data_IF_790806126306
#
_entry.id   IF_790806126306
#
_cell.length_a   1.000
_cell.length_b   1.000
_cell.length_c   1.000
_cell.angle_alpha   90.00
_cell.angle_beta   90.00
_cell.angle_gamma   90.00
#
_symmetry.space_group_name_H-M   'P 1'
#
loop_
_entity.id
_entity.type
_entity.pdbx_description
1 polymer ?
#
# COMPACT_ATOMS: atom_id res chain seq x y z
N UNK A 1 -4.64 -11.09 -5.56
CA UNK A 1 -5.14 -10.62 -4.52
C UNK A 1 -6.47 -9.47 -4.77
N UNK A 2 -7.86 -9.80 -3.89
CA UNK A 2 -8.53 -8.87 -3.95
C UNK A 2 -8.04 -7.31 -3.15
N UNK A 3 -8.32 -6.31 -4.24
CA UNK A 3 -8.54 -5.33 -3.49
C UNK A 3 -9.44 -4.44 -3.14
N UNK A 4 -9.35 -3.26 -1.96
CA UNK A 4 -10.49 -2.71 -1.91
C UNK A 4 -10.78 -1.42 -3.13
N UNK A 5 -10.97 -1.93 -3.82
CA UNK A 5 -11.04 -0.37 -5.30
C UNK A 5 -11.30 -1.61 -6.26
N UNK A 6 -12.35 -1.12 -6.83
CA UNK A 6 -12.69 -1.24 -8.25
C UNK A 6 -11.81 -1.13 -9.18
N UNK A 7 -11.76 -1.60 -10.48
CA UNK A 7 -10.69 -1.43 -11.60
C UNK A 7 -10.63 -0.06 -12.31
N UNK A 8 -11.93 0.40 -12.58
CA UNK A 8 -12.01 1.98 -12.63
C UNK A 8 -11.25 3.03 -11.71
N UNK A 9 -11.39 2.49 -10.38
CA UNK A 9 -10.35 3.70 -9.35
C UNK A 9 -9.06 3.49 -9.60
N UNK A 10 -8.86 2.23 -9.44
CA UNK A 10 -7.67 1.68 -9.69
C UNK A 10 -6.94 2.17 -11.00
N UNK A 11 -7.72 2.34 -12.28
CA UNK A 11 -7.50 3.10 -13.65
C UNK A 11 -6.86 4.57 -13.21
N UNK A 12 -7.79 4.86 -12.71
CA UNK A 12 -7.68 6.57 -12.38
C UNK A 12 -6.79 7.03 -11.64
N UNK A 13 -6.15 6.05 -10.49
CA UNK A 13 -4.69 6.51 -10.09
C UNK A 13 -3.93 6.14 -10.59
N UNK A 14 -3.55 5.65 -11.52
CA UNK A 14 -2.87 4.85 -12.86
C UNK A 14 -2.44 5.69 -13.66
N UNK A 15 -3.95 6.17 -13.94
CA UNK A 15 -3.25 7.89 -14.80
C UNK A 15 -3.21 8.94 -14.22
N UNK A 16 -3.00 9.25 -12.93
CA UNK A 16 -2.45 10.49 -12.42
C UNK A 16 -1.31 10.26 -12.33
N UNK A 17 -0.78 8.88 -12.02
CA UNK A 17 0.92 8.92 -12.13
C UNK A 17 1.14 8.46 -13.20
N UNK A 18 0.74 8.72 -14.39
CA UNK A 18 0.98 8.24 -16.05
C UNK A 18 1.57 6.90 -15.97
N UNK A 19 1.41 6.36 -15.00
CA UNK A 19 1.84 4.71 -14.94
C UNK A 19 1.86 4.07 -16.48
N UNK A 20 2.79 3.13 -17.08
CA UNK A 20 2.18 2.08 -18.53
C UNK A 20 1.82 0.61 -17.61
N UNK A 21 0.93 0.15 -18.44
CA UNK A 21 0.24 -1.57 -17.78
C UNK A 21 1.32 -2.25 -16.86
N UNK A 22 2.86 -2.33 -17.43
CA UNK A 22 3.79 -2.61 -16.84
C UNK A 22 4.38 -2.14 -15.75
N UNK A 23 4.02 -1.01 -15.26
CA UNK A 23 4.33 -0.76 -14.58
C UNK A 23 3.23 -0.70 -13.38
N UNK A 24 1.92 -0.52 -13.61
CA UNK A 24 0.76 -1.03 -12.78
C UNK A 24 0.81 -2.36 -12.19
N UNK A 25 1.18 -3.51 -13.19
CA UNK A 25 1.46 -4.77 -12.47
C UNK A 25 2.44 -4.96 -11.92
N UNK A 26 4.01 -4.04 -11.88
CA UNK A 26 4.91 -3.90 -10.82
C UNK A 26 4.20 -3.55 -9.76
N UNK A 27 3.34 -2.22 -9.67
CA UNK A 27 3.40 -1.38 -8.54
C UNK A 27 2.48 -2.01 -7.89
N UNK A 28 1.58 -3.60 -8.60
CA UNK A 28 0.64 -3.97 -7.92
C UNK A 28 1.07 -5.21 -7.04
N UNK A 29 2.72 -5.78 -8.22
CA UNK A 29 3.25 -7.10 -7.22
C UNK A 29 3.86 -6.53 -6.25
N UNK A 30 4.44 -5.27 -6.05
CA UNK A 30 5.03 -4.77 -5.18
C UNK A 30 4.44 -4.56 -4.02
N UNK A 31 3.23 -4.15 -4.00
CA UNK A 31 1.95 -4.03 -2.91
C UNK A 31 2.11 -5.25 -2.21
N UNK A 32 1.42 -6.36 -3.24
CA UNK A 32 1.27 -7.66 -2.38
C UNK A 32 2.27 -8.67 -1.96
N UNK A 33 3.50 -8.39 -2.37
CA UNK A 33 4.74 -8.69 -1.35
C UNK A 33 5.07 -8.23 -0.31
N UNK A 34 4.82 -7.07 -0.29
CA UNK A 34 4.76 -5.81 1.16
C UNK A 34 3.86 -6.68 1.89
N UNK A 35 2.67 -7.00 1.38
CA UNK A 35 1.69 -7.53 2.44
C UNK A 35 1.83 -8.49 3.05
N UNK A 36 2.83 -9.50 1.97
CA UNK A 36 3.02 -10.80 2.30
C UNK A 36 3.95 -11.32 3.10
N UNK A 37 4.97 -10.01 3.31
CA UNK A 37 5.86 -9.64 4.35
C UNK A 37 5.79 -9.28 5.75
N UNK A 38 4.22 -8.47 5.95
CA UNK A 38 3.92 -7.89 6.90
C UNK A 38 3.09 -9.62 7.69
N UNK A 39 2.45 -10.40 6.81
CA UNK A 39 1.40 -11.43 6.89
C UNK A 39 2.81 -12.58 7.70
N UNK A 40 3.69 -13.04 6.38
CA UNK A 40 4.71 -13.90 7.70
C UNK A 40 5.18 -13.36 9.16
N UNK A 41 5.50 -12.20 9.22
CA UNK A 41 5.59 -11.74 10.54
C UNK A 41 4.77 -11.35 11.40
N UNK A 42 2.99 -11.54 10.86
CA UNK A 42 2.65 -11.03 12.17
C UNK A 42 2.05 -11.77 13.37
N UNK A 43 1.51 -11.05 14.31
CA UNK A 43 1.35 -11.64 15.69
C UNK A 43 0.69 -12.83 15.81
N UNK A 44 1.50 -13.48 17.16
CA UNK A 44 0.25 -14.76 17.74
C UNK A 44 -0.98 -15.04 17.18
N UNK A 45 -1.62 -13.75 17.82
CA UNK A 45 -2.98 -13.33 17.94
C UNK A 45 -3.99 -13.49 16.26
N UNK A 46 -3.19 -13.77 14.96
CA UNK A 46 -4.03 -13.20 13.91
C UNK A 46 -2.98 -14.57 13.01
N UNK A 47 -2.29 -15.88 14.10
CA UNK A 47 -1.81 -16.80 13.49
C UNK A 47 -2.83 -17.37 12.39
N UNK A 48 -4.18 -17.85 12.92
CA UNK A 48 -5.28 -18.74 12.16
C UNK A 48 -5.81 -18.16 11.28
N UNK A 49 -5.76 -16.61 11.08
CA UNK A 49 -6.19 -15.73 9.66
C UNK A 49 -5.63 -16.74 8.62
N UNK A 50 -5.85 -16.74 7.66
CA UNK A 50 -4.89 -16.77 6.43
C UNK A 50 -4.59 -15.08 5.41
N UNK A 51 -3.46 -14.92 4.72
CA UNK A 51 -3.40 -13.93 4.25
C UNK A 51 -4.77 -13.13 3.60
N UNK A 52 -5.46 -14.18 3.25
CA UNK A 52 -6.86 -13.30 1.73
C UNK A 52 -7.75 -12.80 2.98
N UNK A 53 -7.95 -13.65 4.33
CA UNK A 53 -8.57 -12.95 5.70
C UNK A 53 -7.91 -11.65 6.29
N UNK A 54 -7.22 -11.38 6.16
CA UNK A 54 -6.38 -10.38 6.49
C UNK A 54 -6.10 -9.29 6.17
N UNK A 55 -5.89 -9.56 4.66
CA UNK A 55 -6.01 -8.44 3.70
C UNK A 55 -7.72 -7.61 3.39
N UNK A 56 -8.39 -8.38 3.50
CA UNK A 56 -10.08 -8.35 3.32
C UNK A 56 -10.30 -6.75 4.37
N UNK A 57 -9.63 -6.43 5.08
CA UNK A 57 -9.92 -5.43 5.84
C UNK A 57 -9.29 -4.05 5.76
N UNK A 58 -8.67 -4.66 4.66
CA UNK A 58 -7.56 -3.26 4.66
C UNK A 58 -8.57 -2.07 4.02
N UNK A 59 -7.53 -0.83 4.44
CA UNK A 59 -8.58 0.31 4.17
C UNK A 59 -8.42 1.06 2.68
N UNK A 60 -9.12 1.51 2.07
CA UNK A 60 -8.81 1.90 0.53
C UNK A 60 -7.99 3.29 0.73
N UNK A 61 -7.62 3.48 1.91
CA UNK A 61 -6.65 4.65 2.54
C UNK A 61 -5.34 4.16 2.46
N UNK A 62 -5.12 3.02 3.22
CA UNK A 62 -4.05 2.58 3.06
C UNK A 62 -3.64 2.27 1.87
N UNK A 63 -4.25 1.16 1.23
CA UNK A 63 -3.57 0.68 -0.56
C UNK A 63 -3.88 2.19 -1.42
N UNK A 64 -4.34 3.29 -1.13
CA UNK A 64 -4.01 4.31 -2.05
C UNK A 64 -2.84 4.95 -1.44
N UNK A 65 -2.00 4.73 -0.06
CA UNK A 65 -0.62 5.29 0.09
C UNK A 65 0.11 4.82 -0.39
N UNK A 66 -0.02 2.79 -0.16
CA UNK A 66 1.10 2.43 -0.96
C UNK A 66 1.06 2.18 -2.57
N UNK A 67 0.23 2.38 -2.69
CA UNK A 67 0.15 2.75 -4.49
C UNK A 67 0.72 3.68 -4.87
N UNK A 68 0.18 4.77 -3.85
CA UNK A 68 0.48 6.54 -4.46
C UNK A 68 2.48 6.30 -4.44
N UNK A 69 3.05 5.52 -3.59
CA UNK A 69 4.35 5.92 -2.38
C UNK A 69 5.02 4.63 -3.91
N UNK A 70 4.39 3.65 -4.12
CA UNK A 70 4.85 2.34 -5.23
C UNK A 70 5.06 2.91 -6.69
N UNK A 71 3.44 3.15 -6.98
CA UNK A 71 3.42 4.00 -7.98
C UNK A 71 4.44 5.08 -8.82
N UNK A 72 5.03 6.01 -7.80
CA UNK A 72 5.71 7.16 -7.96
C UNK A 72 7.17 6.36 -8.12
N UNK A 73 7.49 5.35 -7.57
CA UNK A 73 9.04 4.79 -7.48
C UNK A 73 9.09 4.12 -8.89
N UNK A 74 7.84 3.57 -9.78
CA UNK A 74 7.50 3.38 -11.23
C UNK A 74 7.63 4.19 -11.97
N UNK A 75 7.14 5.43 -11.69
CA UNK A 75 7.04 6.68 -12.40
C UNK A 75 8.23 7.03 -12.50
N UNK A 76 9.64 6.59 -11.86
CA UNK A 76 10.86 7.64 -11.84
C UNK A 76 11.01 8.69 -10.68
N UNK A 77 9.94 8.80 -9.55
CA UNK A 77 9.89 9.54 -8.82
C UNK A 77 10.20 9.32 -7.30
N UNK A 78 11.58 8.35 -7.06
CA UNK A 78 12.11 7.88 -5.80
C UNK A 78 11.49 8.77 -4.84
N UNK A 79 12.52 10.29 -4.79
CA UNK A 79 12.13 11.27 -3.89
C UNK A 79 10.52 11.85 -3.16
N UNK A 80 10.07 11.46 -4.25
CA UNK A 80 8.52 11.99 -4.04
C UNK A 80 8.14 10.38 -3.38
N UNK A 81 8.26 9.20 -3.58
CA UNK A 81 7.97 8.21 -2.74
C UNK A 81 8.29 8.51 -1.51
N UNK A 82 9.91 8.74 -1.17
CA UNK A 82 10.41 9.01 0.13
C UNK A 82 9.32 9.67 1.26
N UNK A 83 9.41 11.38 0.27
CA UNK A 83 8.09 12.01 1.04
C UNK A 83 7.16 11.94 1.86
N UNK A 84 6.48 10.99 0.42
CA UNK A 84 5.16 10.59 0.94
C UNK A 84 5.02 9.29 2.08
N UNK A 85 6.06 8.44 2.16
CA UNK A 85 6.23 7.43 3.07
C UNK A 85 6.34 8.15 4.65
N UNK A 86 7.38 8.86 4.37
CA UNK A 86 7.87 9.92 6.02
C UNK A 86 6.61 11.14 6.22
N UNK A 87 6.31 11.42 4.99
CA UNK A 87 4.92 12.23 6.22
C UNK A 87 3.79 11.46 6.65
N UNK A 88 3.37 9.94 5.71
CA UNK A 88 2.59 9.24 6.18
C UNK A 88 2.85 8.11 7.58
N UNK A 89 3.94 8.36 7.52
CA UNK A 89 4.71 7.98 9.12
C UNK A 89 4.46 8.94 10.00
N UNK A 90 5.04 9.78 9.67
CA UNK A 90 4.97 11.36 10.83
C UNK A 90 3.19 11.23 11.11
N UNK A 91 2.27 11.39 10.30
CA UNK A 91 1.23 11.15 10.12
C UNK A 91 0.67 10.62 11.59
N UNK A 92 0.81 9.17 11.21
CA UNK A 92 0.65 8.16 12.21
C UNK A 92 0.95 8.22 13.73
N UNK A 93 2.58 8.89 13.63
CA UNK A 93 2.89 8.48 14.89
C UNK A 93 1.87 9.93 15.76
N UNK A 94 1.81 11.11 15.43
CA UNK A 94 0.79 12.16 15.85
C UNK A 94 0.02 11.90 16.15
N UNK A 95 -1.33 11.28 15.08
CA UNK A 95 -2.32 10.39 15.92
C UNK A 95 -2.41 9.88 16.97
N UNK A 96 -1.49 9.14 17.37
CA UNK A 96 -1.16 8.27 18.26
C UNK A 96 0.02 8.49 19.51
N UNK A 97 -0.55 9.94 20.23
CA UNK A 97 -0.12 10.44 21.31
C UNK A 97 0.32 9.96 22.36
N UNK A 98 -0.44 8.66 22.66
CA UNK A 98 -0.65 7.77 23.93
C UNK A 98 0.17 6.65 23.94
N UNK A 99 1.83 6.70 23.72
CA UNK A 99 2.96 5.97 23.86
C UNK A 99 3.62 6.17 24.42
N UNK A 100 2.95 6.52 26.15
CA UNK A 100 4.14 6.48 27.51
C UNK A 100 3.33 5.85 28.03
#
# INVERSE_FOLDING_TARGET
MKLPVDDETLQAWSKLLALTEEQIATTLQEIEKTLRIGYAHRPTSLRDFSFEELIADMDVDELALMFLATGLRQAGHPDAADAVEIRGIAARLQAHPEAD
#
